data_IF_820136388370
#
_entry.id   IF_820136388370
#
_cell.length_a   1.000
_cell.length_b   1.000
_cell.length_c   1.000
_cell.angle_alpha   90.00
_cell.angle_beta   90.00
_cell.angle_gamma   90.00
#
_symmetry.space_group_name_H-M   'P 1'
#
loop_
_entity.id
_entity.type
_entity.pdbx_description
1 polymer ?
#
# COMPACT_ATOMS: atom_id res chain seq x y z
N UNK A 1 7.02 -9.52 -63.64
CA UNK A 1 8.43 -10.05 -63.16
C UNK A 1 8.08 -9.40 -61.84
N UNK A 2 7.93 -10.06 -60.64
CA UNK A 2 7.90 -9.31 -59.09
C UNK A 2 9.03 -9.54 -58.23
N UNK A 3 9.70 -8.81 -58.22
CA UNK A 3 11.01 -8.72 -57.69
C UNK A 3 10.68 -9.88 -55.72
N UNK A 4 11.39 -10.51 -55.63
CA UNK A 4 11.29 -11.04 -54.39
C UNK A 4 11.53 -10.14 -53.20
N UNK A 5 10.36 -9.72 -52.52
CA UNK A 5 11.21 -8.74 -51.37
C UNK A 5 11.20 -9.55 -50.38
N UNK A 6 12.77 -9.07 -50.67
CA UNK A 6 14.31 -9.13 -49.38
C UNK A 6 13.76 -8.97 -47.96
N UNK A 7 13.48 -9.62 -47.48
CA UNK A 7 12.75 -9.58 -45.71
C UNK A 7 14.62 -9.30 -45.14
N UNK A 8 15.18 -8.33 -45.24
CA UNK A 8 16.01 -8.18 -44.62
C UNK A 8 15.88 -8.18 -43.13
N UNK A 9 16.01 -9.19 -42.70
CA UNK A 9 15.77 -9.41 -40.86
C UNK A 9 17.11 -8.46 -40.53
N UNK A 10 16.19 -7.36 -39.64
CA UNK A 10 16.61 -6.50 -39.45
C UNK A 10 17.66 -6.62 -37.89
N UNK A 11 18.93 -6.49 -38.00
CA UNK A 11 19.61 -6.28 -37.03
C UNK A 11 19.13 -7.19 -35.67
N UNK A 12 19.76 -8.03 -35.58
CA UNK A 12 20.25 -8.93 -34.02
C UNK A 12 20.76 -8.15 -32.88
N UNK A 13 21.00 -6.71 -32.88
CA UNK A 13 20.97 -5.54 -32.01
C UNK A 13 19.94 -5.54 -31.18
N UNK A 14 18.73 -5.28 -31.85
CA UNK A 14 17.25 -4.59 -31.53
C UNK A 14 16.75 -5.57 -30.27
N UNK A 15 17.13 -6.64 -30.17
CA UNK A 15 16.31 -7.81 -29.69
C UNK A 15 16.65 -7.36 -27.97
N UNK A 16 18.32 -7.00 -27.09
CA UNK A 16 18.49 -7.26 -25.87
C UNK A 16 17.96 -5.50 -25.60
N UNK A 17 17.76 -4.41 -26.58
CA UNK A 17 17.22 -3.60 -26.36
C UNK A 17 15.28 -3.85 -26.61
N UNK A 18 14.98 -3.84 -27.19
CA UNK A 18 13.55 -3.95 -26.89
C UNK A 18 13.07 -5.10 -25.71
N UNK A 19 14.10 -6.40 -24.81
CA UNK A 19 13.72 -6.93 -23.72
C UNK A 19 14.01 -5.96 -22.81
N UNK A 20 15.21 -5.26 -22.85
CA UNK A 20 15.41 -4.48 -21.80
C UNK A 20 14.15 -3.30 -21.72
N UNK A 21 14.04 -2.52 -22.79
CA UNK A 21 12.35 -1.64 -22.36
C UNK A 21 11.40 -2.22 -21.96
N UNK A 22 11.07 -3.81 -22.31
CA UNK A 22 9.71 -4.30 -21.84
C UNK A 22 10.12 -4.85 -20.78
N UNK A 23 11.19 -5.17 -20.04
CA UNK A 23 11.43 -6.00 -18.64
C UNK A 23 11.06 -4.14 -17.85
N UNK A 24 11.53 -3.49 -17.96
CA UNK A 24 11.81 -1.59 -17.80
C UNK A 24 10.33 -1.24 -17.41
N UNK A 25 9.61 -1.79 -18.65
CA UNK A 25 7.91 -1.36 -18.66
C UNK A 25 7.15 -2.44 -17.71
N UNK A 26 7.41 -3.38 -17.79
CA UNK A 26 6.89 -4.45 -16.58
C UNK A 26 7.07 -4.03 -14.82
N UNK A 27 8.20 -3.34 -14.89
CA UNK A 27 8.91 -2.83 -13.72
C UNK A 27 7.74 -1.44 -13.31
N UNK A 28 8.12 -0.55 -14.15
CA UNK A 28 7.46 0.39 -13.83
C UNK A 28 5.85 0.49 -13.58
N UNK A 29 5.32 -0.71 -14.65
CA UNK A 29 3.82 -0.79 -13.97
C UNK A 29 3.44 -1.26 -12.70
N UNK A 30 4.16 -2.30 -12.60
CA UNK A 30 3.94 -2.57 -11.13
C UNK A 30 4.30 -2.04 -10.04
N UNK A 31 5.51 -0.62 -9.90
CA UNK A 31 5.54 -0.07 -9.19
C UNK A 31 4.36 1.17 -9.14
N UNK A 32 3.72 1.30 -10.48
CA UNK A 32 2.58 2.05 -10.17
C UNK A 32 1.04 1.36 -9.68
N UNK A 33 1.02 0.32 -10.43
CA UNK A 33 -0.24 -0.80 -9.36
C UNK A 33 -0.01 -0.97 -8.18
N UNK A 34 1.52 -0.68 -7.54
CA UNK A 34 1.97 -0.72 -6.13
C UNK A 34 1.36 0.69 -5.48
N UNK A 35 1.95 2.03 -6.12
CA UNK A 35 1.24 2.92 -5.79
C UNK A 35 -0.27 3.25 -5.17
N UNK A 36 -0.74 2.41 -6.30
CA UNK A 36 -2.29 3.06 -6.43
C UNK A 36 -3.22 2.14 -5.50
N UNK A 37 -2.66 0.57 -4.68
CA UNK A 37 -3.20 0.01 -4.07
C UNK A 37 -2.63 0.75 -2.80
N UNK A 38 -1.81 1.56 -2.35
CA UNK A 38 -1.62 2.71 -1.40
C UNK A 38 -2.52 3.73 -1.31
N UNK A 39 -2.76 4.17 -2.58
CA UNK A 39 -3.86 4.72 -2.42
C UNK A 39 -5.39 4.75 -2.21
N UNK A 40 -5.64 3.88 -2.73
CA UNK A 40 -6.68 3.47 -2.47
C UNK A 40 -6.91 2.56 -1.11
N UNK A 41 -5.80 2.45 0.25
CA UNK A 41 -6.15 2.00 1.20
C UNK A 41 -6.33 3.05 1.89
N UNK A 42 -5.45 4.03 1.89
CA UNK A 42 -5.70 5.39 2.38
C UNK A 42 -6.91 6.31 2.56
N UNK A 43 -7.33 5.68 1.12
CA UNK A 43 -8.78 6.72 0.95
C UNK A 43 -9.93 5.66 1.71
N UNK A 44 -9.88 4.79 1.38
CA UNK A 44 -10.88 3.77 2.50
C UNK A 44 -10.68 3.87 3.53
N UNK A 45 -9.75 3.90 4.00
CA UNK A 45 -9.29 4.20 5.49
C UNK A 45 -9.56 5.98 6.17
N UNK A 46 -9.59 6.81 5.19
CA UNK A 46 -9.64 7.98 5.38
C UNK A 46 -11.54 8.13 5.53
N UNK A 47 -12.32 7.28 4.39
CA UNK A 47 -13.27 7.16 4.48
C UNK A 47 -13.86 6.76 5.75
N UNK A 48 -13.95 5.76 6.32
CA UNK A 48 -14.15 4.68 7.40
C UNK A 48 -14.12 5.73 8.83
N UNK A 49 -12.31 6.80 8.80
CA UNK A 49 -12.62 7.94 9.78
C UNK A 49 -13.62 8.78 9.93
N UNK A 50 -13.85 9.34 8.57
CA UNK A 50 -14.77 9.99 8.71
C UNK A 50 -16.27 10.08 8.77
N UNK A 51 -16.96 8.53 8.55
CA UNK A 51 -18.04 8.64 8.67
C UNK A 51 -18.04 8.13 10.26
N UNK A 52 -17.39 7.36 10.36
CA UNK A 52 -17.19 6.67 11.93
C UNK A 52 -17.41 7.73 13.08
N UNK A 53 -16.46 8.85 12.78
CA UNK A 53 -16.27 10.78 13.53
C UNK A 53 -17.61 11.10 13.54
N UNK A 54 -18.48 11.01 12.17
CA UNK A 54 -19.72 11.30 12.38
C UNK A 54 -20.80 10.21 13.07
N UNK A 55 -20.60 9.62 13.22
CA UNK A 55 -21.70 8.40 13.96
C UNK A 55 -21.42 9.05 15.76
N UNK A 56 -20.05 8.72 15.62
CA UNK A 56 -19.60 9.07 17.14
C UNK A 56 -20.22 10.75 17.48
N UNK A 57 -20.18 11.57 16.65
CA UNK A 57 -20.76 13.07 17.07
C UNK A 57 -22.36 12.95 17.27
N UNK A 58 -22.70 12.20 16.35
CA UNK A 58 -24.56 12.18 16.86
C UNK A 58 -24.51 11.40 18.28
N UNK A 59 -23.91 10.36 18.29
CA UNK A 59 -23.82 9.38 19.77
C UNK A 59 -23.72 10.35 21.15
N UNK A 60 -22.69 11.69 20.83
CA UNK A 60 -22.02 12.24 21.95
C UNK A 60 -23.30 13.76 22.02
N UNK A 61 -23.88 13.92 20.67
CA UNK A 61 -24.36 15.21 20.92
C UNK A 61 -25.67 15.21 21.87
N UNK A 62 -26.29 14.79 22.61
CA UNK A 62 -27.33 15.04 23.52
C UNK A 62 -26.37 14.75 25.19
N UNK A 63 -25.54 14.34 24.97
CA UNK A 63 -24.71 14.24 26.25
C UNK A 63 -25.04 13.03 26.71
N UNK A 64 -26.15 12.09 26.48
CA UNK A 64 -26.95 11.10 27.58
C UNK A 64 -27.31 9.95 26.51
N UNK A 65 -26.32 8.71 26.88
CA UNK A 65 -26.17 7.58 26.17
C UNK A 65 -27.60 7.02 26.33
N UNK A 66 -27.97 6.34 25.91
CA UNK A 66 -29.39 6.13 25.74
C UNK A 66 -29.56 4.22 24.53
N UNK A 67 -30.82 3.57 24.73
CA UNK A 67 -30.43 2.15 24.61
C UNK A 67 -30.73 1.67 23.69
N UNK A 68 -31.25 3.23 22.78
CA UNK A 68 -31.96 3.41 21.37
C UNK A 68 -30.82 3.69 20.47
N UNK A 69 -29.50 4.04 20.96
CA UNK A 69 -28.34 4.25 20.03
C UNK A 69 -26.97 3.16 19.94
N UNK A 70 -27.76 1.68 20.52
CA UNK A 70 -26.90 0.52 20.05
C UNK A 70 -26.74 0.04 19.10
N UNK A 71 -28.18 0.28 17.73
CA UNK A 71 -27.59 -0.15 16.53
C UNK A 71 -26.56 0.52 15.89
N UNK A 72 -26.72 2.04 16.16
CA UNK A 72 -25.67 3.03 15.60
C UNK A 72 -24.12 3.15 16.05
N UNK A 73 -24.23 2.48 17.43
CA UNK A 73 -22.39 1.56 17.88
C UNK A 73 -22.23 0.57 17.51
N UNK A 74 -23.39 -0.35 16.84
CA UNK A 74 -23.20 -1.44 16.10
C UNK A 74 -23.00 -1.13 14.86
N UNK A 75 -22.93 -0.15 14.21
CA UNK A 75 -23.11 0.34 12.92
C UNK A 75 -21.47 0.81 12.78
N UNK A 76 -20.82 1.49 13.53
CA UNK A 76 -19.35 2.38 14.24
C UNK A 76 -18.73 0.84 13.98
N UNK A 77 -19.08 0.25 15.07
CA UNK A 77 -18.06 -1.56 14.83
C UNK A 77 -17.71 -2.18 13.90
N UNK A 78 -19.04 -2.26 12.73
CA UNK A 78 -19.86 -2.66 11.72
C UNK A 78 -18.30 -2.39 10.19
N UNK A 79 -18.31 -0.50 10.56
CA UNK A 79 -17.47 0.31 9.59
C UNK A 79 -16.53 -0.10 9.78
N UNK A 80 -15.94 0.04 10.84
CA UNK A 80 -14.60 -0.56 11.59
C UNK A 80 -13.88 -1.54 10.91
N UNK A 81 -14.99 -3.00 10.79
CA UNK A 81 -14.17 -4.23 10.81
C UNK A 81 -14.05 -4.43 9.22
N UNK A 82 -15.09 -3.34 8.15
CA UNK A 82 -14.75 -2.89 6.70
C UNK A 82 -13.53 -2.25 6.35
N UNK A 83 -13.39 -1.50 7.09
CA UNK A 83 -12.22 -0.71 7.17
C UNK A 83 -11.01 -1.49 7.19
N UNK A 84 -10.87 -2.04 8.19
CA UNK A 84 -9.86 -3.74 8.80
C UNK A 84 -9.65 -4.41 7.45
N UNK A 85 -10.81 -4.83 7.39
CA UNK A 85 -10.61 -5.82 5.62
C UNK A 85 -10.20 -4.82 4.55
N UNK A 86 -10.63 -4.07 4.26
CA UNK A 86 -9.95 -3.14 3.21
C UNK A 86 -8.36 -2.92 3.80
N UNK A 87 -8.03 -2.56 4.58
CA UNK A 87 -6.75 -2.48 4.84
C UNK A 87 -5.99 -2.81 4.41
N UNK A 88 -6.40 -4.74 5.25
CA UNK A 88 -5.57 -5.80 5.26
C UNK A 88 -5.51 -6.40 3.90
N UNK A 89 -6.39 -6.29 2.58
CA UNK A 89 -6.89 -6.77 1.24
C UNK A 89 -5.90 -6.04 0.40
N UNK A 90 -5.98 -4.41 0.61
CA UNK A 90 -4.75 -3.67 -0.29
C UNK A 90 -3.30 -3.69 0.44
N UNK A 91 -3.09 -4.06 1.70
CA UNK A 91 -1.42 -4.05 2.10
C UNK A 91 -1.21 -5.55 1.53
N UNK A 92 -1.63 -6.70 1.03
CA UNK A 92 -1.59 -8.14 0.60
C UNK A 92 -0.96 -8.01 -0.89
N UNK A 93 -2.15 -7.12 -1.45
CA UNK A 93 -2.27 -6.51 -3.06
C UNK A 93 -0.32 -5.41 -3.26
N UNK A 94 -0.26 -4.16 -2.87
CA UNK A 94 0.54 -3.84 -2.47
C UNK A 94 2.11 -4.63 -2.27
N UNK A 95 1.63 -5.66 -1.22
CA UNK A 95 3.37 -6.36 -1.32
C UNK A 95 2.94 -7.15 -2.04
N UNK A 96 2.35 -7.88 -2.70
CA UNK A 96 2.04 -8.86 -3.89
C UNK A 96 3.24 -8.37 -5.21
N UNK A 97 2.31 -6.76 -5.72
CA UNK A 97 2.75 -5.66 -6.68
C UNK A 97 4.29 -5.58 -6.30
N UNK A 98 4.62 -5.23 -5.24
CA UNK A 98 6.12 -4.50 -4.92
C UNK A 98 7.27 -5.73 -5.05
N UNK A 99 7.08 -6.88 -4.60
CA UNK A 99 7.80 -8.25 -4.72
C UNK A 99 8.00 -8.78 -6.53
N UNK A 100 6.76 -8.45 -6.97
CA UNK A 100 6.78 -8.60 -8.95
C UNK A 100 8.11 -7.58 -9.02
N UNK A 101 7.76 -6.29 -8.64
CA UNK A 101 8.64 -5.21 -9.51
C UNK A 101 10.07 -5.63 -8.86
N UNK A 102 10.42 -5.97 -7.63
CA UNK A 102 11.74 -6.37 -7.17
C UNK A 102 12.24 -7.39 -7.67
N UNK A 103 11.35 -8.16 -8.58
CA UNK A 103 11.88 -9.07 -9.34
C UNK A 103 12.08 -9.07 -10.59
N UNK A 104 11.46 -8.05 -10.80
CA UNK A 104 11.67 -7.53 -12.50
C UNK A 104 12.95 -6.82 -13.07
N UNK A 105 13.31 -6.19 -11.04
CA UNK A 105 14.32 -4.88 -10.88
C UNK A 105 16.06 -6.15 -11.02
N UNK A 106 15.96 -7.10 -10.14
CA UNK A 106 16.87 -7.97 -9.69
C UNK A 106 17.00 -8.51 -11.32
N UNK A 107 15.94 -9.14 -12.09
CA UNK A 107 16.13 -9.36 -13.31
C UNK A 107 17.32 -8.60 -14.22
N UNK A 108 16.86 -7.23 -14.40
CA UNK A 108 17.20 -6.09 -14.85
C UNK A 108 18.98 -5.69 -14.85
N UNK A 109 19.36 -5.88 -13.39
CA UNK A 109 20.02 -5.95 -13.10
C UNK A 109 21.33 -6.85 -12.90
N UNK A 110 20.85 -8.23 -12.96
CA UNK A 110 21.63 -9.76 -13.55
C UNK A 110 22.06 -9.41 -14.80
N UNK A 111 21.28 -9.17 -15.65
CA UNK A 111 21.08 -9.19 -17.76
C UNK A 111 21.42 -7.58 -17.86
N UNK A 112 22.04 -6.68 -17.53
CA UNK A 112 22.05 -5.41 -18.22
C UNK A 112 23.24 -4.91 -17.45
N UNK A 113 23.12 -5.02 -16.41
CA UNK A 113 24.14 -4.22 -15.27
C UNK A 113 24.93 -5.13 -14.60
N UNK A 114 26.05 -5.31 -15.32
CA UNK A 114 27.39 -6.22 -15.13
C UNK A 114 28.87 -5.46 -15.20
N UNK A 115 29.88 -5.76 -14.58
CA UNK A 115 31.25 -5.35 -14.86
C UNK A 115 31.77 -4.08 -14.16
N UNK A 116 31.11 -2.76 -14.60
CA UNK A 116 31.84 -1.50 -14.24
C UNK A 116 30.90 -1.04 -13.22
N UNK A 117 29.43 -0.82 -13.61
CA UNK A 117 28.35 0.23 -13.08
C UNK A 117 27.87 -0.26 -11.66
N UNK A 118 27.18 0.76 -11.05
CA UNK A 118 26.59 0.18 -9.81
C UNK A 118 24.98 -0.11 -10.17
N UNK A 119 25.14 -1.11 -9.59
CA UNK A 119 23.43 -1.87 -9.95
C UNK A 119 22.40 -0.89 -9.59
N UNK A 120 21.61 -1.20 -10.19
CA UNK A 120 20.03 -0.50 -9.24
C UNK A 120 19.88 -0.68 -8.02
N UNK A 121 19.87 -2.10 -7.57
CA UNK A 121 19.46 -2.57 -6.50
C UNK A 121 20.63 -2.02 -5.37
N UNK A 122 22.39 -1.41 -5.42
CA UNK A 122 23.46 -0.92 -4.89
C UNK A 122 23.31 0.31 -4.56
N UNK A 123 22.69 1.17 -6.02
CA UNK A 123 21.93 2.75 -5.50
C UNK A 123 21.12 3.17 -4.73
N UNK A 124 20.41 2.17 -4.81
CA UNK A 124 18.95 2.37 -3.69
C UNK A 124 19.09 2.04 -2.45
N UNK A 125 19.96 0.82 -2.37
CA UNK A 125 20.23 0.60 -1.03
C UNK A 125 21.25 1.71 -0.41
N UNK A 126 22.26 1.82 -0.91
CA UNK A 126 23.17 3.22 -0.44
C UNK A 126 22.62 4.77 -0.12
N UNK A 127 21.31 4.63 -0.85
CA UNK A 127 20.27 5.93 -0.90
C UNK A 127 19.22 5.56 0.76
N UNK A 128 19.04 4.33 0.83
CA UNK A 128 18.31 3.60 1.61
C UNK A 128 19.01 3.95 3.42
N UNK A 129 20.37 3.59 2.95
CA UNK A 129 21.33 3.83 4.36
C UNK A 129 21.81 5.11 5.11
N UNK A 130 21.83 5.94 3.83
CA UNK A 130 21.73 7.20 4.47
C UNK A 130 20.25 7.91 5.20
N UNK A 131 19.37 7.28 4.61
CA UNK A 131 18.27 7.36 5.35
C UNK A 131 18.07 6.95 6.33
N UNK A 132 18.54 5.96 6.63
CA UNK A 132 18.43 4.80 8.01
C UNK A 132 19.47 5.28 9.17
N UNK A 133 20.07 6.07 8.90
CA UNK A 133 21.26 6.50 9.97
C UNK A 133 20.75 7.33 10.75
N UNK A 134 19.49 8.32 10.23
CA UNK A 134 19.09 9.01 11.12
C UNK A 134 18.12 8.31 12.06
N UNK A 135 18.55 9.15 13.23
CA UNK A 135 18.06 9.21 14.24
C UNK A 135 16.69 9.00 14.79
N UNK A 136 16.67 9.81 13.72
CA UNK A 136 14.48 10.44 13.73
C UNK A 136 14.26 8.98 12.78
N UNK A 137 14.64 8.77 12.34
CA UNK A 137 14.14 7.57 11.30
C UNK A 137 14.14 6.51 12.13
N UNK A 138 15.13 5.97 12.91
CA UNK A 138 14.94 4.94 14.10
C UNK A 138 13.90 5.23 15.02
N UNK A 139 13.78 6.11 15.48
CA UNK A 139 12.86 6.21 16.62
C UNK A 139 11.35 6.15 16.28
N UNK A 140 10.78 7.01 15.11
CA UNK A 140 9.88 6.72 14.15
C UNK A 140 9.08 5.38 14.13
N UNK A 141 10.56 4.92 13.57
CA UNK A 141 10.04 3.05 13.10
C UNK A 141 9.95 2.14 14.35
N UNK A 142 10.09 2.65 15.04
CA UNK A 142 9.95 1.62 16.65
C UNK A 142 8.53 2.21 17.28
N UNK A 143 8.01 3.19 17.26
CA UNK A 143 6.99 3.55 17.25
C UNK A 143 5.97 3.28 16.37
N UNK A 144 5.95 3.93 15.36
CA UNK A 144 4.90 3.34 14.32
C UNK A 144 4.91 1.65 13.79
N UNK A 145 5.64 1.01 14.04
CA UNK A 145 6.49 -0.17 13.36
C UNK A 145 6.74 0.04 12.09
N UNK A 146 6.41 -1.06 10.96
CA UNK A 146 6.30 -0.43 9.77
C UNK A 146 5.17 0.38 9.20
N UNK A 147 5.05 0.94 8.24
CA UNK A 147 4.19 2.20 7.70
C UNK A 147 2.79 0.97 7.47
N UNK A 148 2.61 -0.46 7.52
CA UNK A 148 1.89 -1.00 7.09
C UNK A 148 1.07 -1.49 8.49
N UNK A 149 1.72 -1.67 9.47
CA UNK A 149 0.71 -1.55 10.79
C UNK A 149 -0.28 -0.45 11.41
N UNK A 150 0.40 0.68 11.04
CA UNK A 150 0.00 1.89 11.18
C UNK A 150 -1.93 1.64 10.41
N UNK A 151 -1.68 1.30 8.90
CA UNK A 151 -3.10 1.25 8.47
C UNK A 151 -3.86 0.30 8.94
N UNK A 152 -3.64 -0.60 9.80
CA UNK A 152 -4.30 -1.67 10.24
C UNK A 152 -4.80 -1.39 11.75
N UNK A 153 -4.07 -0.63 12.48
CA UNK A 153 -4.03 0.27 14.07
C UNK A 153 -5.61 0.73 13.91
N UNK A 154 -5.45 1.87 12.66
CA UNK A 154 -6.60 3.03 12.38
C UNK A 154 -7.86 2.47 12.96
N UNK A 155 -8.54 1.70 12.05
CA UNK A 155 -9.30 0.83 11.79
C UNK A 155 -9.80 0.03 13.15
N UNK A 156 -8.65 -0.62 13.75
CA UNK A 156 -9.18 -0.98 14.85
C UNK A 156 -9.35 -0.38 16.08
N UNK A 157 -8.83 0.68 16.08
CA UNK A 157 -9.13 2.07 16.94
C UNK A 157 -10.85 2.04 16.80
N UNK A 158 -11.24 2.26 15.70
CA UNK A 158 -12.78 2.30 15.37
C UNK A 158 -13.79 1.43 16.23
N UNK A 159 -13.08 -0.30 16.02
CA UNK A 159 -14.10 -0.85 16.33
C UNK A 159 -13.78 -1.28 17.68
N UNK A 160 -12.64 -0.66 18.35
CA UNK A 160 -12.47 -0.62 20.07
C UNK A 160 -13.19 0.73 20.40
N UNK A 161 -13.18 1.90 19.85
CA UNK A 161 -14.49 2.84 20.19
C UNK A 161 -15.86 2.52 20.21
N UNK A 162 -16.39 1.54 18.97
CA UNK A 162 -17.52 1.61 18.72
C UNK A 162 -17.67 0.20 20.07
N UNK A 163 -17.60 -0.17 20.50
CA UNK A 163 -17.23 -1.75 21.52
C UNK A 163 -17.45 -1.11 22.80
N UNK A 164 -16.65 0.12 22.96
CA UNK A 164 -16.79 0.80 24.19
C UNK A 164 -17.87 1.33 24.74
N UNK A 165 -18.44 2.35 23.45
CA UNK A 165 -19.79 2.68 23.20
C UNK A 165 -21.08 1.56 23.36
N UNK A 166 -21.03 0.61 23.17
CA UNK A 166 -22.25 -0.51 23.30
C UNK A 166 -21.74 -1.28 24.30
N UNK A 167 -20.40 -1.18 25.04
CA UNK A 167 -20.37 -1.52 26.60
C UNK A 167 -20.97 -0.26 28.07
N UNK A 168 -20.78 0.60 27.11
CA UNK A 168 -21.50 1.70 28.22
C UNK A 168 -23.03 2.19 27.77
N UNK A 169 -23.23 2.23 26.63
CA UNK A 169 -24.97 2.18 26.66
C UNK A 169 -25.54 1.48 27.10
N UNK A 170 -25.16 -0.07 27.33
CA UNK A 170 -25.65 -1.36 27.77
C UNK A 170 -25.90 -1.73 29.38
N UNK A 171 -24.72 -0.50 30.31
CA UNK A 171 -24.72 -0.44 31.53
C UNK A 171 -25.58 0.77 32.12
N UNK A 172 -26.03 1.71 31.05
CA UNK A 172 -26.99 2.67 31.31
C UNK A 172 -28.36 2.22 31.43
#
# INVERSE_FOLDING_TARGET
MQDPLEITVSDDSSRPQAQKDLLWGMYSDMRAHARHAETLRANAVNIVLVVASALVAVIAADGNLRRDELPVSLLVIFIGVIGLAFAAAYTELYQRNRRRAERFRAVLDERFFVADDPTITEVLNASDERHQATSFYRWTRRLTGSTQRFWLVVPALVIVTGTALVIAIAAA
#
